data_IF_577085911971
#
_entry.id   IF_577085911971
#
_cell.length_a   1.000
_cell.length_b   1.000
_cell.length_c   1.000
_cell.angle_alpha   90.00
_cell.angle_beta   90.00
_cell.angle_gamma   90.00
#
_symmetry.space_group_name_H-M   'P 1'
#
loop_
_entity.id
_entity.type
_entity.pdbx_description
1 polymer ?
#
# COMPACT_ATOMS: atom_id res chain seq x y z
N UNK A 1 -42.08 21.02 -81.85
CA UNK A 1 -43.01 22.13 -80.44
C UNK A 1 -42.05 21.59 -79.21
N UNK A 2 -40.77 22.08 -79.20
CA UNK A 2 -40.27 23.52 -79.40
C UNK A 2 -40.96 24.69 -78.45
N UNK A 3 -40.02 25.01 -77.72
CA UNK A 3 -39.75 25.94 -76.31
C UNK A 3 -39.78 25.96 -75.53
N UNK A 4 -38.17 25.59 -74.54
CA UNK A 4 -37.25 26.54 -74.37
C UNK A 4 -37.63 27.27 -73.82
N UNK A 5 -37.06 28.16 -72.69
CA UNK A 5 -36.72 29.14 -71.93
C UNK A 5 -35.81 28.91 -70.62
N UNK A 6 -34.54 28.84 -70.37
CA UNK A 6 -33.97 29.32 -69.60
C UNK A 6 -33.22 30.92 -69.44
N UNK A 7 -32.28 31.20 -68.92
CA UNK A 7 -31.64 31.19 -67.63
C UNK A 7 -31.21 32.65 -66.63
N UNK A 8 -30.50 32.42 -65.73
CA UNK A 8 -29.43 33.68 -65.40
C UNK A 8 -29.07 33.49 -63.91
N UNK A 9 -28.39 32.86 -63.16
CA UNK A 9 -27.05 33.09 -62.75
C UNK A 9 -26.56 34.19 -62.43
N UNK A 10 -25.80 34.18 -61.45
CA UNK A 10 -24.72 35.34 -60.17
C UNK A 10 -25.11 34.36 -58.88
N UNK A 11 -24.09 34.28 -57.33
CA UNK A 11 -22.73 34.21 -57.58
C UNK A 11 -22.39 34.03 -55.87
N UNK A 12 -21.54 33.13 -56.19
CA UNK A 12 -20.36 33.23 -54.71
C UNK A 12 -20.93 32.59 -53.31
N UNK A 13 -19.59 31.60 -53.54
CA UNK A 13 -19.04 31.52 -52.15
C UNK A 13 -18.95 32.19 -50.66
N UNK A 14 -19.59 31.33 -49.60
CA UNK A 14 -19.10 31.40 -48.36
C UNK A 14 -19.51 29.52 -47.72
N UNK A 15 -18.83 29.26 -48.28
CA UNK A 15 -18.64 27.77 -47.00
C UNK A 15 -18.19 27.88 -46.20
N UNK A 16 -18.59 27.24 -45.12
CA UNK A 16 -17.63 26.76 -43.97
C UNK A 16 -16.74 27.77 -42.85
N UNK A 17 -17.33 28.04 -41.89
CA UNK A 17 -16.27 28.54 -40.24
C UNK A 17 -17.76 29.10 -39.35
N UNK A 18 -17.88 28.41 -38.73
CA UNK A 18 -18.38 28.37 -36.59
C UNK A 18 -18.57 26.61 -36.43
N UNK A 19 -17.65 26.18 -36.67
CA UNK A 19 -17.89 25.09 -34.91
C UNK A 19 -16.42 24.60 -35.30
N UNK A 20 -15.53 25.25 -33.92
CA UNK A 20 -14.33 24.76 -32.98
C UNK A 20 -13.43 25.92 -32.62
N UNK A 21 -13.81 26.34 -31.51
CA UNK A 21 -13.12 27.22 -30.54
C UNK A 21 -13.06 26.30 -29.09
N UNK A 22 -12.05 25.48 -29.18
CA UNK A 22 -10.73 26.03 -28.36
C UNK A 22 -9.58 25.14 -28.53
N UNK A 23 -8.38 26.02 -28.80
CA UNK A 23 -7.29 24.98 -29.53
C UNK A 23 -6.37 26.00 -29.94
N UNK A 24 -5.49 26.82 -28.80
CA UNK A 24 -4.27 27.40 -29.32
C UNK A 24 -3.53 27.28 -27.99
N UNK A 25 -2.33 26.26 -27.92
CA UNK A 25 -1.04 26.97 -28.34
C UNK A 25 -0.26 27.63 -27.01
N UNK A 26 0.79 27.32 -26.67
CA UNK A 26 2.01 27.60 -27.15
C UNK A 26 3.20 26.75 -27.00
N UNK A 27 3.81 26.67 -27.95
CA UNK A 27 5.10 25.54 -28.19
C UNK A 27 6.71 27.01 -28.35
N UNK A 28 7.61 26.28 -28.23
CA UNK A 28 8.85 26.62 -29.23
C UNK A 28 10.10 25.68 -28.13
N UNK A 29 11.19 24.98 -28.11
CA UNK A 29 11.32 25.03 -29.91
C UNK A 29 12.60 24.04 -29.51
N UNK A 30 13.47 23.41 -30.47
CA UNK A 30 13.72 22.19 -30.54
C UNK A 30 15.62 22.60 -30.58
N UNK A 31 16.40 21.87 -30.33
CA UNK A 31 17.07 20.97 -31.40
C UNK A 31 18.47 20.60 -30.76
N UNK A 32 18.56 19.12 -31.38
CA UNK A 32 19.63 17.87 -31.78
C UNK A 32 21.03 17.78 -30.48
N UNK A 33 21.86 16.79 -30.72
CA UNK A 33 21.95 15.99 -31.13
C UNK A 33 23.10 14.48 -30.95
N UNK A 34 23.10 13.30 -30.79
CA UNK A 34 24.63 12.71 -30.74
C UNK A 34 25.02 11.85 -29.96
N UNK A 35 25.30 10.68 -29.29
CA UNK A 35 25.68 9.51 -28.95
C UNK A 35 27.05 9.57 -29.43
N UNK A 36 28.25 8.86 -29.18
CA UNK A 36 29.07 8.17 -27.98
C UNK A 36 30.30 7.93 -27.54
N UNK A 37 30.96 7.99 -26.86
CA UNK A 37 32.38 7.12 -26.70
C UNK A 37 33.03 6.33 -25.43
N UNK A 38 33.30 5.78 -25.32
CA UNK A 38 34.09 4.43 -24.52
C UNK A 38 35.48 4.58 -24.02
N UNK A 39 35.87 3.58 -23.27
CA UNK A 39 37.29 3.33 -22.71
C UNK A 39 37.78 4.18 -21.41
N UNK A 40 38.10 3.66 -20.21
CA UNK A 40 38.23 1.98 -20.18
C UNK A 40 39.94 2.53 -18.46
N UNK A 41 39.52 1.82 -18.02
CA UNK A 41 40.46 1.11 -16.88
C UNK A 41 40.71 1.78 -15.40
N UNK A 42 41.01 1.36 -14.55
CA UNK A 42 41.36 1.86 -12.79
C UNK A 42 43.17 1.50 -12.54
N UNK A 43 44.37 1.76 -11.47
CA UNK A 43 43.53 1.25 -9.94
C UNK A 43 44.04 2.46 -9.42
N UNK A 44 44.08 2.55 -7.66
CA UNK A 44 45.00 2.88 -7.20
C UNK A 44 44.69 4.51 -6.07
N UNK A 45 44.48 4.62 -4.80
CA UNK A 45 45.28 4.28 -3.94
C UNK A 45 44.64 4.49 -2.45
N UNK A 46 44.64 2.99 -1.83
CA UNK A 46 45.01 3.12 -0.04
C UNK A 46 44.69 4.65 0.56
N UNK A 47 44.07 4.38 1.40
CA UNK A 47 43.69 4.60 2.92
C UNK A 47 43.38 4.16 3.67
N UNK A 48 44.30 3.34 4.40
CA UNK A 48 44.14 2.77 5.59
C UNK A 48 44.33 3.60 6.94
N UNK A 49 42.98 3.65 7.46
CA UNK A 49 43.37 3.83 9.10
C UNK A 49 42.51 2.71 10.19
N UNK A 50 43.41 1.86 10.97
CA UNK A 50 43.08 0.96 11.36
C UNK A 50 42.81 2.03 12.87
N UNK A 51 41.24 1.82 13.41
CA UNK A 51 41.04 2.12 14.86
C UNK A 51 40.21 0.80 15.68
N UNK A 52 41.51 0.28 16.44
CA UNK A 52 41.49 -1.19 17.13
C UNK A 52 39.53 -1.57 17.78
N UNK A 53 39.20 -2.36 18.14
CA UNK A 53 38.54 -3.21 18.90
C UNK A 53 37.90 -2.24 19.96
N UNK A 54 36.33 -2.48 19.99
CA UNK A 54 35.89 -2.36 20.99
C UNK A 54 34.46 -3.38 20.60
N UNK A 55 34.86 -4.60 21.22
CA UNK A 55 34.35 -6.01 20.86
C UNK A 55 33.05 -5.62 21.71
N UNK A 56 31.99 -5.13 20.86
CA UNK A 56 30.19 -5.57 21.25
C UNK A 56 29.90 -7.01 20.82
N UNK A 57 29.43 -7.69 22.38
CA UNK A 57 29.22 -9.17 22.11
C UNK A 57 28.57 -9.70 21.01
N UNK A 58 28.66 -10.43 20.18
CA UNK A 58 28.02 -10.46 18.95
C UNK A 58 26.68 -11.22 19.27
N UNK A 59 25.26 -10.87 19.39
CA UNK A 59 24.22 -10.98 19.52
C UNK A 59 24.05 -11.82 18.92
N UNK A 60 24.52 -13.26 18.70
CA UNK A 60 23.85 -14.73 18.27
C UNK A 60 22.51 -15.18 18.85
N UNK A 61 21.43 -14.39 18.25
CA UNK A 61 19.86 -14.00 19.16
C UNK A 61 19.28 -14.94 17.90
N UNK A 62 19.91 -15.77 16.83
CA UNK A 62 18.53 -16.29 16.07
C UNK A 62 19.34 -17.39 15.56
N UNK A 63 20.06 -18.34 16.22
CA UNK A 63 19.97 -20.31 15.71
C UNK A 63 18.87 -20.57 15.69
N UNK A 64 18.73 -21.20 14.08
CA UNK A 64 17.65 -22.35 13.78
C UNK A 64 16.84 -22.96 15.08
N UNK A 65 15.91 -22.08 15.63
CA UNK A 65 15.54 -23.14 16.64
C UNK A 65 13.92 -23.36 16.00
N UNK A 66 13.73 -24.86 15.77
CA UNK A 66 12.79 -25.56 15.52
C UNK A 66 11.42 -25.11 16.69
N UNK A 67 10.87 -24.58 15.76
CA UNK A 67 9.16 -23.99 15.55
C UNK A 67 8.20 -25.36 16.69
N UNK A 68 8.45 -25.90 17.48
CA UNK A 68 7.36 -26.92 17.63
C UNK A 68 6.64 -26.09 18.48
N UNK A 69 5.64 -26.28 18.13
CA UNK A 69 4.31 -25.77 19.19
C UNK A 69 3.95 -24.36 19.73
N UNK A 70 2.51 -23.90 19.81
CA UNK A 70 2.00 -22.96 20.45
C UNK A 70 1.95 -21.65 19.82
N UNK A 71 0.94 -21.14 18.94
CA UNK A 71 -0.40 -20.26 18.36
C UNK A 71 -1.40 -20.94 19.04
N UNK A 72 -1.76 -21.81 19.84
CA UNK A 72 -2.95 -22.34 19.98
C UNK A 72 -4.48 -21.55 19.89
N UNK A 73 -4.77 -21.02 18.96
CA UNK A 73 -4.49 -20.16 17.50
C UNK A 73 -3.88 -19.34 17.38
N UNK A 74 -4.24 -18.77 18.49
CA UNK A 74 -3.93 -17.08 19.03
C UNK A 74 -4.15 -16.78 20.43
N UNK A 75 -4.96 -17.63 20.94
CA UNK A 75 -4.99 -17.87 22.41
C UNK A 75 -5.37 -19.33 23.04
N UNK A 76 -3.84 -19.64 23.76
CA UNK A 76 -4.15 -21.41 24.37
C UNK A 76 -3.07 -21.90 25.40
N UNK A 77 -1.78 -21.49 24.92
CA UNK A 77 -0.73 -21.99 25.69
C UNK A 77 0.27 -20.66 25.63
N UNK A 78 0.04 -21.12 27.67
CA UNK A 78 1.43 -19.96 28.37
C UNK A 78 2.57 -20.67 28.17
N UNK A 79 3.54 -20.84 27.23
CA UNK A 79 4.76 -20.70 27.05
C UNK A 79 5.51 -19.46 27.48
N UNK A 80 6.51 -19.67 28.78
CA UNK A 80 6.97 -18.26 29.03
C UNK A 80 8.08 -18.15 28.13
N UNK A 81 7.89 -17.33 27.01
CA UNK A 81 8.50 -16.20 26.43
C UNK A 81 9.59 -15.20 26.70
N UNK A 82 10.72 -15.49 27.41
CA UNK A 82 11.65 -14.16 27.78
C UNK A 82 11.53 -13.25 26.20
N UNK A 83 10.23 -12.31 26.40
CA UNK A 83 10.00 -11.55 25.46
C UNK A 83 11.21 -10.69 25.28
N UNK A 84 11.44 -9.63 23.99
CA UNK A 84 12.32 -8.60 24.33
C UNK A 84 11.93 -7.11 25.86
N UNK A 85 12.74 -7.75 26.62
CA UNK A 85 12.41 -7.31 28.00
C UNK A 85 12.23 -6.14 28.36
N UNK A 86 11.92 -4.66 26.99
CA UNK A 86 12.27 -3.64 26.95
C UNK A 86 11.03 -2.60 26.75
N UNK A 87 9.89 -3.59 25.48
CA UNK A 87 9.27 -2.53 24.54
C UNK A 87 7.94 -2.69 25.25
N UNK A 88 7.84 -1.22 25.86
CA UNK A 88 6.20 -0.71 26.30
C UNK A 88 5.10 -1.14 25.08
N UNK A 89 3.53 -1.67 25.85
CA UNK A 89 2.76 -1.36 24.27
C UNK A 89 2.86 -0.52 23.36
N UNK A 90 3.16 0.89 23.92
CA UNK A 90 3.48 1.81 23.10
C UNK A 90 4.71 1.87 22.09
N UNK A 91 5.80 1.84 22.58
CA UNK A 91 6.84 1.46 21.74
C UNK A 91 6.79 0.74 20.63
N UNK A 92 6.02 -0.54 21.58
CA UNK A 92 5.95 -1.53 20.19
C UNK A 92 4.78 -1.22 19.10
N UNK A 93 3.80 -0.41 19.37
CA UNK A 93 3.11 -0.09 18.06
C UNK A 93 4.04 1.16 17.50
N UNK A 94 4.40 1.95 18.24
CA UNK A 94 5.50 3.17 17.19
C UNK A 94 6.25 2.33 16.28
N UNK A 95 7.05 0.99 16.83
CA UNK A 95 8.16 0.48 16.10
C UNK A 95 7.11 -0.29 14.68
N UNK A 96 5.70 -0.74 14.85
CA UNK A 96 4.97 -0.98 14.08
C UNK A 96 4.65 -0.41 12.89
N UNK A 97 4.44 1.08 13.23
CA UNK A 97 4.26 2.50 12.37
C UNK A 97 5.42 2.29 11.77
N UNK A 98 6.66 2.53 12.54
CA UNK A 98 8.04 2.45 11.51
C UNK A 98 8.34 1.52 10.32
N UNK A 99 7.95 0.59 10.75
CA UNK A 99 8.07 -0.35 9.75
C UNK A 99 7.28 -0.56 8.55
N UNK A 100 6.11 -0.35 8.91
CA UNK A 100 5.22 -0.63 7.93
C UNK A 100 5.27 0.64 7.23
N UNK A 101 5.82 2.03 7.51
CA UNK A 101 6.29 3.27 6.52
C UNK A 101 7.43 2.89 5.79
N UNK A 102 8.50 1.68 5.93
CA UNK A 102 9.18 1.33 5.58
C UNK A 102 9.00 0.04 4.83
N UNK A 103 7.73 -0.45 4.52
CA UNK A 103 7.15 -1.20 4.12
C UNK A 103 7.40 -2.85 4.35
N UNK A 104 8.18 -2.81 5.52
CA UNK A 104 8.37 -3.91 6.36
C UNK A 104 7.10 -5.03 6.71
N UNK A 105 5.82 -4.96 6.07
CA UNK A 105 4.04 -5.15 6.33
C UNK A 105 4.95 -6.47 7.31
N UNK A 106 5.12 -7.30 7.25
CA UNK A 106 4.96 -8.83 7.63
C UNK A 106 5.51 -8.56 9.59
N UNK A 107 6.94 -7.97 9.00
CA UNK A 107 7.00 -7.43 10.75
C UNK A 107 6.45 -7.07 11.67
N UNK A 108 6.09 -5.46 11.01
CA UNK A 108 5.26 -4.50 10.92
C UNK A 108 3.61 -5.04 11.80
N UNK A 109 3.23 -6.07 11.14
CA UNK A 109 2.13 -6.98 11.71
C UNK A 109 2.27 -7.54 12.71
N UNK A 110 3.44 -8.34 12.50
CA UNK A 110 4.33 -9.14 14.05
C UNK A 110 4.24 -8.26 15.55
N UNK A 111 4.81 -7.11 15.17
CA UNK A 111 5.03 -6.27 16.15
C UNK A 111 3.48 -5.93 16.78
N UNK A 112 2.77 -5.31 15.46
CA UNK A 112 1.83 -4.78 15.84
C UNK A 112 0.99 -5.76 17.07
N UNK A 113 0.97 -7.68 16.75
CA UNK A 113 0.12 -8.61 17.60
C UNK A 113 1.10 -8.42 18.79
N UNK A 114 2.38 -8.10 19.04
CA UNK A 114 2.96 -8.19 20.24
C UNK A 114 2.28 -6.81 20.82
N UNK A 115 2.31 -5.84 20.68
CA UNK A 115 1.64 -4.41 21.56
C UNK A 115 0.20 -4.66 21.77
N UNK A 116 -0.77 -5.32 20.86
CA UNK A 116 -1.71 -5.82 21.45
C UNK A 116 -1.78 -6.91 22.68
N UNK A 117 -1.01 -7.73 22.31
CA UNK A 117 -0.71 -8.93 23.80
C UNK A 117 -0.60 -8.31 25.06
N UNK A 118 1.11 -6.99 24.81
CA UNK A 118 1.42 -6.91 25.74
C UNK A 118 0.13 -5.90 26.71
N UNK A 119 -0.57 -5.23 26.00
CA UNK A 119 -1.94 -4.43 26.43
C UNK A 119 -3.15 -5.16 27.37
N UNK A 120 -2.89 -6.25 27.01
CA UNK A 120 -3.96 -7.46 27.44
C UNK A 120 -3.92 -8.04 28.70
N UNK A 121 -2.28 -7.92 29.21
CA UNK A 121 -1.66 -8.61 29.96
C UNK A 121 -2.26 -7.41 31.60
N UNK A 122 -2.06 -8.44 32.74
CA UNK A 122 -2.99 -7.44 33.93
C UNK A 122 -1.58 -6.79 34.51
N UNK A 123 -1.76 -5.78 34.55
CA UNK A 123 -0.77 -5.07 35.70
C UNK A 123 0.22 -5.68 36.87
N UNK A 124 -0.29 -6.59 37.54
CA UNK A 124 0.63 -7.42 38.53
C UNK A 124 1.01 -8.30 37.92
N UNK A 125 1.36 -8.66 36.80
CA UNK A 125 1.98 -10.03 35.87
C UNK A 125 3.68 -9.28 35.54
N UNK A 126 3.64 -8.08 34.91
CA UNK A 126 4.71 -7.38 34.88
C UNK A 126 6.03 -7.20 35.89
N UNK A 127 6.34 -7.86 36.02
CA UNK A 127 8.05 -8.01 36.44
C UNK A 127 8.81 -6.98 35.33
N UNK A 128 8.21 -5.14 34.91
CA UNK A 128 9.07 -4.82 33.85
C UNK A 128 9.67 -3.62 34.79
N UNK A 129 10.83 -3.96 34.84
CA UNK A 129 11.96 -2.48 34.87
C UNK A 129 11.81 -1.71 34.20
N UNK A 130 10.46 -0.52 34.48
CA UNK A 130 10.23 0.76 34.23
C UNK A 130 11.43 1.01 33.42
N UNK A 131 11.81 0.74 32.60
CA UNK A 131 13.02 1.26 31.58
C UNK A 131 12.37 2.42 30.96
N UNK A 132 12.42 3.91 31.19
CA UNK A 132 12.07 5.18 30.39
C UNK A 132 11.73 4.87 29.04
N UNK A 133 10.41 6.07 28.46
CA UNK A 133 9.98 6.64 27.46
C UNK A 133 11.53 6.25 26.32
N UNK A 134 11.64 5.01 25.61
CA UNK A 134 12.56 4.61 24.15
C UNK A 134 12.64 5.92 23.39
N UNK A 135 13.63 7.22 23.28
CA UNK A 135 13.33 8.11 22.29
C UNK A 135 13.05 7.73 20.88
N UNK A 136 12.39 8.09 20.46
CA UNK A 136 12.11 8.08 18.92
C UNK A 136 13.45 8.19 17.93
N UNK A 137 14.20 8.80 18.52
CA UNK A 137 15.98 8.58 17.60
C UNK A 137 16.61 7.06 18.08
N UNK A 138 16.25 6.69 18.77
CA UNK A 138 16.77 5.23 19.22
C UNK A 138 16.43 4.81 18.58
N UNK A 139 14.89 4.37 18.60
CA UNK A 139 13.87 3.57 17.47
C UNK A 139 14.58 3.59 15.76
N UNK A 140 14.54 4.89 15.59
CA UNK A 140 14.76 5.64 14.36
C UNK A 140 16.00 4.67 14.23
N UNK A 141 17.22 4.71 14.93
CA UNK A 141 18.62 4.10 14.68
C UNK A 141 18.39 2.73 14.75
N UNK A 142 17.53 2.06 15.23
CA UNK A 142 17.24 0.90 15.00
C UNK A 142 16.57 -0.06 13.89
N UNK A 143 15.91 0.95 13.23
CA UNK A 143 15.28 0.51 12.00
C UNK A 143 16.19 0.35 10.92
N UNK A 144 16.93 0.65 10.43
CA UNK A 144 18.03 0.03 9.45
C UNK A 144 19.05 -1.30 9.91
N UNK A 145 18.60 -1.67 11.23
CA UNK A 145 19.24 -2.61 11.51
C UNK A 145 18.36 -4.02 11.65
N UNK A 146 17.32 -3.53 12.16
CA UNK A 146 16.16 -4.45 12.09
C UNK A 146 15.70 -4.88 10.93
N UNK A 147 16.28 -4.11 9.85
CA UNK A 147 15.88 -4.12 8.36
C UNK A 147 16.79 -4.90 7.42
N UNK A 148 17.41 -5.13 8.36
CA UNK A 148 19.11 -5.95 7.95
C UNK A 148 18.65 -7.38 8.44
N UNK A 149 18.28 -7.75 9.87
CA UNK A 149 18.55 -8.54 10.49
C UNK A 149 17.05 -9.53 10.93
N UNK A 150 16.07 -8.90 10.51
CA UNK A 150 15.12 -9.22 9.96
C UNK A 150 14.75 -9.85 9.09
N UNK A 151 14.87 -11.35 8.66
CA UNK A 151 15.09 -11.74 7.57
C UNK A 151 14.18 -11.84 6.31
N UNK A 152 13.44 -10.87 6.23
CA UNK A 152 13.45 -10.51 4.69
C UNK A 152 14.21 -10.86 3.63
N UNK A 153 14.19 -12.29 3.60
CA UNK A 153 14.80 -12.91 2.26
C UNK A 153 14.20 -12.04 0.94
N UNK A 154 13.22 -11.64 0.67
CA UNK A 154 12.53 -11.26 -0.16
C UNK A 154 12.85 -9.38 -0.69
N UNK A 155 13.44 -9.04 0.74
CA UNK A 155 14.01 -7.37 0.46
C UNK A 155 15.25 -7.22 -0.37
N UNK A 156 16.05 -8.01 0.22
CA UNK A 156 17.58 -8.02 -0.06
C UNK A 156 17.57 -8.66 -1.97
N UNK A 157 16.26 -9.60 -2.34
CA UNK A 157 16.64 -9.94 -3.68
C UNK A 157 16.11 -8.94 -4.42
N UNK A 158 15.66 -7.99 -4.42
CA UNK A 158 14.49 -6.65 -4.96
C UNK A 158 15.37 -5.60 -4.87
N UNK A 159 16.87 -5.86 -4.63
CA UNK A 159 17.57 -4.67 -5.01
C UNK A 159 17.90 -4.17 -6.88
N UNK A 160 16.89 -4.85 -7.49
CA UNK A 160 17.29 -4.16 -8.95
C UNK A 160 16.10 -4.46 -10.36
N UNK A 161 15.03 -4.22 -9.21
CA UNK A 161 13.91 -3.78 -10.62
C UNK A 161 13.00 -3.05 -10.39
N UNK A 162 13.35 -1.47 -9.96
CA UNK A 162 12.40 -0.49 -10.79
C UNK A 162 11.28 -0.62 -11.46
N UNK A 163 10.02 -1.30 -11.22
CA UNK A 163 8.91 -1.18 -11.95
C UNK A 163 7.43 -1.25 -11.33
N UNK A 164 7.18 0.03 -10.54
CA UNK A 164 5.84 0.15 -10.05
C UNK A 164 5.03 0.37 -11.15
N UNK A 165 3.81 -0.55 -11.13
CA UNK A 165 2.99 0.13 -12.10
C UNK A 165 2.99 -1.39 -13.28
N UNK A 166 3.62 -2.20 -12.81
CA UNK A 166 3.62 -3.28 -14.00
C UNK A 166 2.63 -4.12 -13.61
N UNK A 167 1.85 -4.50 -14.79
CA UNK A 167 0.75 -5.57 -15.05
C UNK A 167 0.79 -6.89 -14.25
N UNK A 168 -0.04 -7.18 -13.43
CA UNK A 168 0.19 -8.62 -12.69
C UNK A 168 -0.81 -9.55 -13.48
N UNK A 169 -0.57 -10.91 -13.37
CA UNK A 169 -1.31 -12.07 -13.87
C UNK A 169 -1.89 -12.41 -12.65
N UNK A 170 -3.13 -13.35 -12.71
CA UNK A 170 -3.90 -13.69 -11.39
C UNK A 170 -3.04 -14.96 -10.63
N UNK A 171 -2.39 -15.51 -11.80
CA UNK A 171 -1.13 -16.99 -11.36
C UNK A 171 -0.06 -16.07 -10.29
N UNK A 172 0.85 -14.93 -10.70
CA UNK A 172 1.91 -14.04 -9.97
C UNK A 172 1.23 -13.58 -8.71
N UNK A 173 -0.27 -12.84 -8.20
CA UNK A 173 -0.82 -12.43 -7.44
C UNK A 173 -0.99 -13.93 -6.38
N UNK A 174 -1.93 -15.10 -6.80
CA UNK A 174 -2.10 -16.18 -5.99
C UNK A 174 -1.47 -17.07 -5.99
N UNK A 175 -0.66 -18.10 -6.50
CA UNK A 175 0.06 -18.77 -6.95
C UNK A 175 1.15 -19.37 -5.80
N UNK A 176 1.83 -17.84 -5.08
CA UNK A 176 2.50 -18.12 -3.96
C UNK A 176 1.69 -18.22 -2.25
N UNK A 177 0.33 -18.36 -2.31
CA UNK A 177 -0.88 -18.45 -1.54
C UNK A 177 -0.90 -19.80 -1.85
N UNK A 178 -1.17 -20.97 -2.49
CA UNK A 178 -1.61 -22.21 -2.79
C UNK A 178 -0.86 -23.56 -2.40
N UNK A 179 0.04 -23.31 -1.86
CA UNK A 179 1.35 -24.14 -1.25
C UNK A 179 0.31 -25.16 -0.40
N UNK A 180 0.46 -26.51 -0.20
CA UNK A 180 -0.63 -27.26 0.43
C UNK A 180 -0.56 -27.31 1.73
N UNK A 181 0.64 -26.52 2.69
CA UNK A 181 0.42 -26.11 3.83
C UNK A 181 0.22 -24.68 4.07
N UNK A 182 -0.72 -25.59 5.37
CA UNK A 182 -1.73 -23.92 6.17
C UNK A 182 -0.79 -22.86 6.62
N UNK A 183 -0.82 -22.05 6.21
CA UNK A 183 -0.22 -20.73 7.11
C UNK A 183 -0.42 -20.57 8.22
N UNK A 184 0.41 -20.32 9.64
CA UNK A 184 0.31 -19.93 10.42
C UNK A 184 -0.62 -18.87 11.14
N UNK A 185 -0.72 -17.89 10.29
CA UNK A 185 -1.35 -16.46 10.15
C UNK A 185 -1.72 -16.21 8.92
N UNK A 186 -3.06 -14.95 8.84
CA UNK A 186 -2.66 -14.82 7.44
C UNK A 186 -3.48 -13.16 8.08
N UNK A 187 -2.72 -11.97 6.77
CA UNK A 187 -2.92 -10.79 6.90
C UNK A 187 -3.31 -10.10 5.64
N UNK A 188 -4.33 -9.33 5.82
CA UNK A 188 -4.64 -8.13 5.46
C UNK A 188 -4.32 -6.70 5.70
N UNK A 189 -3.85 -5.97 4.59
CA UNK A 189 -3.49 -4.46 4.92
C UNK A 189 -4.02 -3.55 3.57
N UNK A 190 -4.76 -2.50 4.04
CA UNK A 190 -5.62 -1.85 2.94
C UNK A 190 -4.50 -0.16 2.88
N UNK A 191 -3.98 0.03 1.91
CA UNK A 191 -3.61 1.55 1.59
C UNK A 191 -4.05 2.38 0.69
N UNK A 192 -4.41 3.67 1.42
CA UNK A 192 -5.01 4.49 0.88
C UNK A 192 -4.26 5.61 0.57
N UNK A 193 -3.74 6.35 -0.76
CA UNK A 193 -3.49 7.34 -1.02
C UNK A 193 -4.22 8.22 -2.01
N UNK A 194 -4.84 9.32 -0.67
CA UNK A 194 -5.34 10.35 -1.08
C UNK A 194 -5.00 11.27 -2.14
N UNK A 195 -5.73 12.00 -3.26
CA UNK A 195 -5.48 13.07 -4.01
C UNK A 195 -4.77 14.08 -3.72
N UNK A 196 -5.67 14.08 -2.42
CA UNK A 196 -4.99 15.43 -1.87
C UNK A 196 -4.55 15.02 -0.01
N UNK A 197 -3.31 14.84 0.56
CA UNK A 197 -3.63 14.22 2.02
C UNK A 197 -4.54 14.80 3.22
N UNK A 198 -5.25 14.39 3.68
CA UNK A 198 -6.17 14.76 5.09
C UNK A 198 -7.06 15.66 4.20
N UNK A 199 -7.61 15.29 3.02
CA UNK A 199 -8.85 15.91 2.54
C UNK A 199 -9.96 14.77 1.67
N UNK A 200 -11.19 14.91 1.84
CA UNK A 200 -12.05 14.43 1.06
C UNK A 200 -12.41 14.72 -0.44
N UNK A 201 -11.21 15.44 -1.24
CA UNK A 201 -11.16 15.86 -2.45
C UNK A 201 -11.05 14.21 -2.94
N UNK A 202 -11.77 13.88 -4.33
CA UNK A 202 -11.60 12.63 -5.05
C UNK A 202 -11.15 12.91 -6.17
N UNK A 203 -10.21 14.57 -6.54
CA UNK A 203 -9.13 14.63 -7.06
C UNK A 203 -8.45 16.00 -6.83
N UNK A 204 -7.55 15.88 -7.59
CA UNK A 204 -6.14 16.95 -7.17
C UNK A 204 -6.13 17.41 -8.76
N UNK A 205 -5.13 18.74 -8.85
CA UNK A 205 -4.10 19.26 -9.97
C UNK A 205 -4.22 17.60 -10.95
N UNK A 206 -3.71 18.04 -12.20
CA UNK A 206 -3.27 17.20 -13.54
C UNK A 206 -4.12 15.73 -13.14
N UNK A 207 -5.15 15.67 -12.63
CA UNK A 207 -6.00 14.50 -13.26
C UNK A 207 -5.39 13.35 -11.63
N UNK A 208 -4.62 13.71 -10.57
CA UNK A 208 -4.57 13.00 -9.42
C UNK A 208 -5.90 12.76 -9.03
N UNK A 209 -6.41 11.23 -8.93
CA UNK A 209 -7.64 10.95 -8.00
C UNK A 209 -6.99 9.71 -6.75
N UNK A 210 -5.67 9.93 -6.77
CA UNK A 210 -5.37 8.87 -5.59
C UNK A 210 -5.34 7.41 -5.78
N UNK A 211 -5.23 6.89 -5.04
CA UNK A 211 -5.47 5.11 -5.22
C UNK A 211 -5.83 4.46 -3.86
N UNK A 212 -6.16 2.88 -4.14
CA UNK A 212 -6.50 2.53 -3.08
C UNK A 212 -5.94 0.87 -3.38
N UNK A 213 -5.17 0.04 -2.38
CA UNK A 213 -4.32 -0.75 -3.13
C UNK A 213 -4.72 -2.19 -1.58
N UNK A 214 -4.10 -2.99 -2.23
CA UNK A 214 -3.71 -3.94 -0.68
C UNK A 214 -2.55 -4.45 -0.89
N UNK A 215 -2.08 -5.03 0.72
CA UNK A 215 -1.09 -6.05 0.68
C UNK A 215 -1.77 -7.21 1.34
N UNK A 216 -1.33 -8.64 0.99
CA UNK A 216 -1.35 -9.68 1.73
C UNK A 216 -0.09 -10.51 1.86
N UNK A 217 -0.56 -10.84 3.23
CA UNK A 217 0.48 -11.47 4.23
C UNK A 217 0.06 -12.96 4.63
N UNK A 218 1.31 -14.22 4.08
CA UNK A 218 1.15 -15.28 4.83
C UNK A 218 1.97 -15.39 5.44
N UNK A 219 1.76 -16.15 7.05
CA UNK A 219 3.16 -16.69 7.60
C UNK A 219 3.10 -18.20 8.09
N UNK A 220 4.10 -18.53 7.60
CA UNK A 220 4.87 -19.93 7.94
C UNK A 220 4.83 -20.05 9.24
N UNK A 221 4.56 -21.85 9.62
CA UNK A 221 5.41 -21.95 10.90
C UNK A 221 7.22 -21.62 10.80
N UNK A 222 8.01 -21.86 9.98
CA UNK A 222 9.14 -21.89 10.16
C UNK A 222 9.92 -20.14 10.44
N UNK A 223 8.62 -19.25 10.66
CA UNK A 223 8.66 -18.05 10.39
C UNK A 223 9.09 -17.33 9.63
N UNK A 224 8.90 -17.58 8.15
CA UNK A 224 9.37 -17.38 7.02
C UNK A 224 7.73 -16.28 6.49
N UNK A 225 7.72 -15.86 5.52
CA UNK A 225 5.97 -15.70 4.99
C UNK A 225 5.97 -15.03 3.30
N UNK A 226 5.05 -14.93 2.80
CA UNK A 226 4.83 -14.71 1.81
C UNK A 226 3.72 -13.25 1.60
N UNK A 227 4.66 -11.99 1.27
CA UNK A 227 3.56 -10.62 0.57
C UNK A 227 3.30 -10.95 -0.55
N UNK A 228 2.47 -9.95 -0.78
CA UNK A 228 1.81 -9.45 -2.24
C UNK A 228 1.22 -8.44 -2.18
N UNK A 229 1.62 -7.13 -3.12
CA UNK A 229 1.11 -5.54 -3.04
C UNK A 229 0.14 -5.15 -4.48
N UNK A 230 -0.42 -5.26 -4.05
CA UNK A 230 -1.40 -4.86 -6.11
C UNK A 230 -2.70 -4.38 -5.73
N UNK A 231 -2.62 -3.52 -6.71
CA UNK A 231 -3.85 -2.45 -6.68
C UNK A 231 -4.94 -2.97 -7.81
N UNK A 232 -6.09 -2.71 -7.95
CA UNK A 232 -7.12 -2.63 -9.18
C UNK A 232 -6.84 -1.76 -10.12
N UNK A 233 -6.55 -1.83 -11.24
CA UNK A 233 -6.47 -0.25 -12.47
C UNK A 233 -7.41 -0.64 -13.38
N UNK A 234 -7.97 0.46 -14.29
CA UNK A 234 -8.05 0.51 -15.38
C UNK A 234 -7.15 0.21 -16.44
N UNK A 235 -7.15 -0.30 -17.10
CA UNK A 235 -6.61 -0.81 -18.61
C UNK A 235 -6.54 0.49 -19.62
N UNK A 236 -5.87 1.06 -19.89
CA UNK A 236 -6.10 2.37 -20.50
C UNK A 236 -6.15 1.76 -22.32
N UNK A 237 -7.19 1.62 -22.53
CA UNK A 237 -7.24 1.09 -23.86
C UNK A 237 -7.41 2.52 -24.75
N UNK A 238 -7.67 3.44 -24.30
CA UNK A 238 -7.52 4.80 -24.93
C UNK A 238 -7.22 6.49 -23.73
N UNK A 239 -7.10 7.46 -23.98
CA UNK A 239 -7.29 8.73 -23.51
C UNK A 239 -8.06 8.95 -22.79
N UNK A 240 -9.11 9.05 -22.62
CA UNK A 240 -10.46 9.25 -21.94
C UNK A 240 -10.94 7.21 -21.11
N UNK A 241 -10.16 6.43 -20.94
CA UNK A 241 -10.19 5.22 -20.02
C UNK A 241 -10.29 5.35 -18.85
N UNK A 242 -11.81 5.24 -18.32
CA UNK A 242 -11.83 5.38 -16.81
C UNK A 242 -11.76 6.96 -16.11
N UNK A 243 -12.24 8.19 -17.46
CA UNK A 243 -12.98 9.00 -16.96
C UNK A 243 -14.25 9.19 -16.87
N UNK A 244 -15.12 10.24 -16.45
CA UNK A 244 -16.33 10.70 -16.04
C UNK A 244 -17.04 10.18 -17.63
N UNK A 245 -16.38 10.99 -18.38
CA UNK A 245 -16.69 10.56 -20.12
C UNK A 245 -17.08 9.31 -20.54
N UNK A 246 -16.11 9.08 -20.36
CA UNK A 246 -15.83 7.08 -20.56
C UNK A 246 -15.78 6.08 -19.33
N UNK A 247 -16.55 5.83 -18.14
CA UNK A 247 -15.91 5.53 -17.04
C UNK A 247 -15.66 4.04 -16.89
N UNK A 248 -16.30 3.40 -18.36
CA UNK A 248 -16.26 1.79 -18.06
C UNK A 248 -15.16 1.58 -18.92
N UNK A 249 -13.94 0.60 -18.89
CA UNK A 249 -12.97 0.04 -19.54
C UNK A 249 -11.95 -1.09 -19.14
N UNK A 250 -11.18 -2.04 -19.84
CA UNK A 250 -10.90 -2.98 -19.27
C UNK A 250 -9.91 -3.25 -18.14
N UNK A 251 -9.86 -4.52 -17.05
CA UNK A 251 -9.45 -3.86 -15.49
C UNK A 251 -7.59 -4.52 -15.93
N UNK A 252 -6.66 -4.46 -15.16
CA UNK A 252 -5.86 -5.08 -14.48
C UNK A 252 -5.24 -4.70 -13.44
N UNK A 253 -4.67 -5.60 -12.44
CA UNK A 253 -3.94 -5.94 -11.61
C UNK A 253 -2.57 -5.39 -11.58
N UNK A 254 -2.03 -4.42 -10.93
CA UNK A 254 -0.64 -3.78 -11.57
C UNK A 254 0.01 -4.16 -9.58
N UNK A 255 1.57 -4.40 -10.21
CA UNK A 255 2.31 -4.25 -8.84
C UNK A 255 2.57 -2.82 -8.10
N UNK A 256 1.96 -2.77 -6.98
CA UNK A 256 2.08 -1.51 -5.77
C UNK A 256 3.10 -1.81 -4.72
N UNK A 257 3.67 -3.03 -4.77
CA UNK A 257 5.02 -2.86 -3.84
C UNK A 257 5.29 -1.53 -3.46
N UNK A 258 6.19 -1.07 -4.23
CA UNK A 258 6.90 0.63 -4.55
C UNK A 258 6.04 1.60 -4.24
N UNK A 259 4.61 1.67 -4.41
CA UNK A 259 3.63 2.73 -4.39
C UNK A 259 3.05 3.68 -2.63
N UNK A 260 2.92 4.91 -3.18
CA UNK A 260 3.33 5.45 -1.32
C UNK A 260 1.60 5.46 -0.86
N UNK A 261 1.40 5.25 0.15
CA UNK A 261 0.25 5.72 0.75
C UNK A 261 0.14 6.30 1.78
N UNK A 262 -0.82 7.37 2.48
CA UNK A 262 -1.40 8.34 3.36
C UNK A 262 -1.70 7.27 4.57
N UNK A 263 -2.77 6.54 4.55
CA UNK A 263 -3.38 6.22 5.33
C UNK A 263 -2.92 4.33 5.16
N UNK A 264 -3.13 3.74 6.40
CA UNK A 264 -3.05 2.10 6.14
C UNK A 264 -3.91 1.46 7.14
N UNK A 265 -4.35 0.53 7.09
CA UNK A 265 -5.56 -0.53 7.74
C UNK A 265 -5.30 -1.52 7.87
N UNK A 266 -4.62 -2.62 8.21
CA UNK A 266 -4.44 -3.57 8.29
C UNK A 266 -5.09 -4.32 10.14
N UNK A 267 -5.03 -5.76 9.27
CA UNK A 267 -5.71 -6.79 10.57
C UNK A 267 -5.52 -8.34 10.01
N UNK A 268 -4.80 -8.96 11.50
CA UNK A 268 -5.26 -10.31 10.86
C UNK A 268 -6.92 -10.87 10.63
N UNK A 269 -6.66 -11.79 9.73
CA UNK A 269 -7.81 -12.79 9.37
C UNK A 269 -7.85 -14.31 9.29
N UNK A 270 -8.70 -14.97 9.64
CA UNK A 270 -9.01 -16.19 9.65
C UNK A 270 -8.47 -16.64 7.77
N UNK A 271 -7.52 -18.09 8.20
CA UNK A 271 -7.92 -18.93 7.05
C UNK A 271 -9.09 -18.44 6.03
N UNK A 272 -10.39 -18.36 6.77
CA UNK A 272 -11.23 -18.80 6.02
C UNK A 272 -11.54 -17.33 5.02
N UNK A 273 -11.36 -16.12 5.93
CA UNK A 273 -11.27 -14.95 5.56
C UNK A 273 -10.36 -14.79 4.40
N UNK A 274 -9.02 -14.87 4.41
CA UNK A 274 -8.26 -15.07 3.34
C UNK A 274 -8.34 -16.13 2.15
N UNK A 275 -9.14 -16.96 2.26
CA UNK A 275 -9.39 -18.07 0.77
C UNK A 275 -10.91 -16.88 -0.07
N UNK A 276 -12.01 -16.94 0.93
CA UNK A 276 -12.73 -15.71 0.43
C UNK A 276 -12.21 -14.65 -0.46
N UNK A 277 -10.80 -14.12 0.01
CA UNK A 277 -10.29 -12.41 0.00
C UNK A 277 -9.48 -13.04 -1.41
N UNK A 278 -9.20 -14.26 -1.63
CA UNK A 278 -8.45 -15.18 -3.02
C UNK A 278 -9.45 -15.64 -3.81
N UNK A 279 -10.38 -15.58 -3.67
CA UNK A 279 -11.28 -15.62 -4.27
C UNK A 279 -12.24 -14.71 -5.21
N UNK A 280 -12.25 -13.68 -4.03
CA UNK A 280 -12.64 -12.56 -4.70
C UNK A 280 -11.89 -11.58 -5.54
N UNK A 281 -10.30 -11.62 -5.50
CA UNK A 281 -9.49 -10.96 -6.36
C UNK A 281 -9.78 -12.07 -7.87
N UNK A 282 -9.30 -13.57 -7.83
CA UNK A 282 -10.36 -14.09 -9.05
C UNK A 282 -11.37 -13.80 -9.82
N UNK A 283 -12.54 -13.43 -8.79
CA UNK A 283 -13.13 -12.67 -9.46
C UNK A 283 -13.07 -11.37 -10.15
N UNK A 284 -12.26 -10.44 -9.62
CA UNK A 284 -12.24 -8.97 -9.83
C UNK A 284 -11.24 -9.19 -11.32
N UNK A 285 -10.31 -10.38 -11.39
CA UNK A 285 -10.00 -10.32 -12.51
C UNK A 285 -10.35 -10.42 -13.84
N UNK A 286 -11.63 -10.90 -13.73
CA UNK A 286 -12.32 -11.10 -14.89
C UNK A 286 -14.02 -9.89 -15.02
N UNK A 287 -13.65 -9.02 -13.86
CA UNK A 287 -14.34 -7.83 -13.78
C UNK A 287 -13.66 -6.67 -14.59
N UNK A 288 -14.91 -5.59 -15.48
CA UNK A 288 -14.46 -4.24 -15.83
C UNK A 288 -14.55 -3.45 -14.87
N UNK A 289 -13.30 -2.71 -14.99
CA UNK A 289 -13.02 -1.20 -14.33
C UNK A 289 -14.26 0.17 -14.72
N UNK A 290 -15.01 0.30 -13.92
CA UNK A 290 -16.18 1.32 -13.84
C UNK A 290 -15.94 2.21 -12.73
N UNK A 291 -15.17 3.27 -13.32
CA UNK A 291 -15.32 4.66 -12.45
C UNK A 291 -16.30 4.86 -11.30
N UNK A 292 -17.38 4.89 -11.62
CA UNK A 292 -18.51 5.10 -10.70
C UNK A 292 -19.11 4.34 -10.00
N UNK A 293 -18.97 2.89 -10.03
CA UNK A 293 -19.26 1.49 -9.81
C UNK A 293 -18.59 0.41 -9.50
N UNK A 294 -17.28 0.44 -10.06
CA UNK A 294 -16.31 -0.63 -9.60
C UNK A 294 -15.04 -0.36 -9.65
N UNK A 295 -14.34 0.25 -8.75
CA UNK A 295 -12.96 1.07 -9.32
C UNK A 295 -11.84 0.67 -7.81
N UNK A 296 -10.78 1.29 -7.85
CA UNK A 296 -9.66 0.55 -7.19
C UNK A 296 -10.44 0.50 -5.73
N UNK A 297 -10.88 1.73 -5.16
CA UNK A 297 -11.39 1.74 -4.09
C UNK A 297 -12.76 0.81 -3.58
N UNK A 298 -13.61 0.48 -4.37
CA UNK A 298 -14.38 -0.57 -4.58
C UNK A 298 -13.77 -2.21 -4.38
N UNK A 299 -13.35 -2.26 -5.02
CA UNK A 299 -12.00 -3.78 -4.82
C UNK A 299 -11.45 -3.51 -3.45
N UNK A 300 -10.96 -2.61 -2.98
CA UNK A 300 -10.55 -2.77 -1.46
C UNK A 300 -11.14 -2.39 -0.55
N UNK A 301 -12.70 -1.92 -0.24
CA UNK A 301 -13.89 -1.97 0.63
C UNK A 301 -14.26 -3.51 0.04
N UNK A 302 -14.05 -4.18 -0.65
CA UNK A 302 -15.02 -5.43 -0.94
C UNK A 302 -13.94 -6.62 0.13
N UNK A 303 -12.41 -5.99 -0.31
CA UNK A 303 -11.45 -6.97 0.58
C UNK A 303 -11.70 -6.85 1.98
N UNK A 304 -11.76 -5.21 2.39
CA UNK A 304 -11.90 -5.31 4.08
C UNK A 304 -13.24 -5.59 4.47
N UNK A 305 -14.55 -5.27 3.93
CA UNK A 305 -15.69 -6.09 4.48
C UNK A 305 -15.19 -7.44 4.45
N UNK A 306 -14.59 -8.55 3.32
CA UNK A 306 -14.85 -10.07 3.52
C UNK A 306 -13.23 -9.93 5.21
N UNK A 307 -12.80 -9.31 5.30
CA UNK A 307 -11.52 -8.90 6.14
C UNK A 307 -12.45 -8.95 7.57
N UNK A 308 -13.55 -8.20 7.29
CA UNK A 308 -14.26 -7.67 9.05
C UNK A 308 -13.73 -6.57 8.91
N UNK A 309 -12.91 -5.74 8.72
CA UNK A 309 -12.88 -3.87 8.21
C UNK A 309 -14.07 -3.19 7.73
N UNK A 310 -14.92 -2.68 8.52
CA UNK A 310 -15.86 -1.47 7.86
C UNK A 310 -15.29 -0.35 8.17
N UNK A 311 -15.42 0.50 6.96
CA UNK A 311 -15.05 1.95 6.61
C UNK A 311 -16.35 2.16 6.08
N UNK A 312 -16.86 3.84 6.89
CA UNK A 312 -18.28 4.08 6.10
C UNK A 312 -17.46 5.63 5.53
N UNK A 313 -18.80 6.31 5.55
CA UNK A 313 -18.56 7.56 4.65
C UNK A 313 -17.48 7.53 3.17
N UNK A 314 -17.09 6.51 2.64
CA UNK A 314 -16.54 6.20 1.39
C UNK A 314 -16.75 6.48 0.43
N UNK A 315 -17.81 7.07 0.13
CA UNK A 315 -18.17 7.44 -1.12
C UNK A 315 -18.66 9.19 -1.45
N UNK A 316 -18.11 9.68 -2.67
CA UNK A 316 -17.90 10.58 -2.74
C UNK A 316 -18.81 11.42 -4.00
N UNK A 317 -17.93 12.66 -4.45
CA UNK A 317 -18.30 12.83 -6.44
C UNK A 317 -17.70 13.95 -6.95
N UNK A 318 -17.84 13.74 -8.40
CA UNK A 318 -16.98 14.90 -8.99
C UNK A 318 -17.52 14.92 -10.30
N UNK A 319 -17.11 16.03 -11.18
CA UNK A 319 -17.66 16.32 -12.06
C UNK A 319 -18.31 15.26 -13.03
N UNK A 320 -19.39 14.92 -13.56
CA UNK A 320 -20.16 13.89 -14.31
C UNK A 320 -20.05 12.85 -13.87
N UNK A 321 -20.24 12.29 -12.53
CA UNK A 321 -19.87 10.99 -11.67
C UNK A 321 -19.70 10.94 -10.09
N UNK A 322 -19.95 9.86 -9.81
CA UNK A 322 -19.59 9.26 -8.03
C UNK A 322 -19.32 8.29 -7.60
N UNK A 323 -19.02 7.88 -6.93
CA UNK A 323 -18.63 6.38 -6.80
C UNK A 323 -17.99 6.66 -5.20
N UNK A 324 -17.14 5.17 -4.91
CA UNK A 324 -16.31 5.48 -3.39
C UNK A 324 -15.03 5.83 -4.30
N UNK A 325 -14.31 6.61 -3.14
CA UNK A 325 -12.98 7.22 -3.45
C UNK A 325 -12.34 7.33 -2.46
N UNK A 326 -10.76 7.08 -3.47
CA UNK A 326 -9.40 7.22 -2.11
C UNK A 326 -9.86 8.25 -1.60
N UNK A 327 -9.95 10.26 -1.70
CA UNK A 327 -9.79 10.70 -1.11
C UNK A 327 -11.22 10.53 -0.07
N UNK A 328 -12.14 9.94 0.08
CA UNK A 328 -13.07 10.12 0.76
C UNK A 328 -13.17 9.31 2.00
N UNK A 329 -12.59 7.98 1.59
CA UNK A 329 -12.23 6.79 2.18
C UNK A 329 -11.17 7.37 3.45
N UNK A 330 -10.12 7.57 2.71
CA UNK A 330 -8.84 8.21 3.30
C UNK A 330 -8.98 9.18 4.93
N UNK A 331 -9.97 10.07 4.15
CA UNK A 331 -10.55 10.63 4.94
C UNK A 331 -11.27 10.30 6.16
N UNK A 332 -11.62 9.31 5.79
CA UNK A 332 -12.78 8.49 6.81
C UNK A 332 -12.06 7.79 8.06
N UNK A 333 -11.03 7.21 7.23
CA UNK A 333 -10.10 6.80 8.48
C UNK A 333 -9.56 7.46 9.59
N UNK A 334 -9.21 9.18 8.78
CA UNK A 334 -8.48 9.88 9.69
C UNK A 334 -9.84 10.56 11.15
N UNK A 335 -11.00 10.55 10.58
CA UNK A 335 -12.36 10.79 10.98
C UNK A 335 -12.38 9.89 11.96
N UNK A 336 -11.68 8.56 11.82
CA UNK A 336 -12.29 7.34 12.60
C UNK A 336 -13.00 6.84 12.64
N UNK A 337 -13.75 6.45 11.39
CA UNK A 337 -14.82 6.18 11.05
C UNK A 337 -14.50 4.29 10.39
N UNK A 338 -13.47 3.76 10.92
CA UNK A 338 -12.94 2.98 10.54
C UNK A 338 -13.19 1.88 12.12
N UNK A 339 -13.71 0.65 11.59
CA UNK A 339 -13.88 -0.69 12.78
C UNK A 339 -13.95 -1.28 12.49
N UNK A 340 -13.62 -2.44 13.62
CA UNK A 340 -13.93 -4.16 13.41
C UNK A 340 -15.41 -4.29 13.35
N UNK A 341 -15.48 -5.15 12.22
CA UNK A 341 -16.81 -5.27 11.98
C UNK A 341 -17.47 -6.66 13.27
N UNK A 342 -16.82 -6.94 13.80
CA UNK A 342 -17.35 -7.78 14.81
C UNK A 342 -18.17 -6.99 16.47
N UNK A 343 -17.75 -5.18 15.90
CA UNK A 343 -18.57 -4.73 17.06
C UNK A 343 -17.68 -4.32 18.33
N UNK A 344 -15.91 -4.06 17.95
CA UNK A 344 -14.82 -4.22 18.72
C UNK A 344 -14.09 -2.87 19.07
N UNK A 345 -14.70 -1.82 17.85
CA UNK A 345 -14.44 -0.72 17.67
C UNK A 345 -13.22 -0.80 16.78
N UNK A 346 -12.23 0.52 17.42
CA UNK A 346 -11.13 0.42 16.67
C UNK A 346 -9.76 -1.40 17.71
N UNK A 347 -10.65 -2.14 18.28
CA UNK A 347 -9.63 -3.27 19.07
C UNK A 347 -9.01 -3.98 18.11
N UNK A 348 -7.78 -4.86 17.10
CA UNK A 348 -7.79 -5.89 16.63
C UNK A 348 -7.54 -5.14 15.12
N UNK A 349 -7.52 -3.76 15.37
CA UNK A 349 -7.08 -2.99 13.74
C UNK A 349 -6.05 -2.03 13.90
N UNK A 350 -4.83 -2.68 12.59
CA UNK A 350 -3.62 -2.26 12.86
C UNK A 350 -3.95 -0.93 12.11
N UNK A 351 -4.09 0.39 12.46
CA UNK A 351 -4.29 1.83 11.52
C UNK A 351 -2.91 3.22 11.71
N UNK A 352 -2.33 2.94 10.76
CA UNK A 352 -1.41 3.91 10.28
C UNK A 352 -1.92 5.29 9.36
N UNK A 353 -1.99 6.64 10.25
CA UNK A 353 -2.58 7.48 9.30
C UNK A 353 -0.99 8.58 9.19
N UNK A 354 -1.31 9.44 8.23
CA UNK A 354 -0.62 10.97 8.24
C UNK A 354 -0.15 11.45 9.73
N UNK A 355 -1.42 12.03 10.22
CA UNK A 355 -1.10 12.48 11.56
C UNK A 355 -0.21 11.73 12.18
N UNK A 356 -0.12 10.22 12.37
CA UNK A 356 0.78 9.92 13.27
C UNK A 356 2.45 10.43 12.97
N UNK A 357 2.53 10.69 11.73
CA UNK A 357 3.99 11.49 11.36
C UNK A 357 3.84 12.75 11.72
N UNK A 358 3.00 13.66 11.79
CA UNK A 358 2.82 14.91 11.95
C UNK A 358 2.89 16.00 12.91
N UNK A 359 2.18 14.49 13.82
CA UNK A 359 2.49 14.63 15.64
C UNK A 359 3.96 14.89 16.00
N UNK A 360 4.67 14.59 15.22
CA UNK A 360 6.12 15.09 15.25
C UNK A 360 6.73 16.61 15.22
N UNK A 361 5.78 17.49 14.62
CA UNK A 361 6.34 18.95 14.45
C UNK A 361 5.96 20.02 15.14
N UNK A 362 4.99 19.80 15.75
CA UNK A 362 3.92 19.96 17.20
C UNK A 362 4.76 20.47 18.36
N UNK A 363 5.50 19.67 18.09
CA UNK A 363 6.41 19.24 19.87
C UNK A 363 8.18 20.44 19.62
N UNK A 364 7.85 21.20 18.88
CA UNK A 364 9.91 22.07 18.14
C UNK A 364 9.14 23.61 17.79
N UNK A 365 7.74 23.70 18.35
CA UNK A 365 7.34 25.44 19.09
C UNK A 365 7.65 25.55 20.66
#
# INVERSE_FOLDING_TARGET
MSLMCEPTLFSNLRAVRKLMLVGALFFIGAVQAQQPDTLHLSPADTFVTNIDSNTVPALDFFGPMAVHDSLAYIAGKEEQHKGLPFLSPRASLRLAVLLARVKAYAASMKIFSLSERLRQQPPDSMTIHAVGEVPDSILARFIPYLSRNITDTLLLQNKNRKKTGRPLRLAEITAPFRDEEAGVAYGVLLHIKQPRPGSRKSYALFGNVGHMFITLVKFHDDGSHVSRTFGFYPEKENLLSATPLKPNTASVFKDDEDHSWDELVAKFITRHQFRQVLRKIRQYSRERYHLNKNNCTDFGLSIASISGIAIKDTYGSWPLGKGNDPGDTGQSILEGKVADAAGKGKRGLFVCTIMDDLSKEEYVK
#
